data_IF_367213244531
#
_entry.id   IF_367213244531
#
_cell.length_a   1.000
_cell.length_b   1.000
_cell.length_c   1.000
_cell.angle_alpha   90.00
_cell.angle_beta   90.00
_cell.angle_gamma   90.00
#
_symmetry.space_group_name_H-M   'P 1'
#
loop_
_entity.id
_entity.type
_entity.pdbx_description
1 polymer ?
#
# COMPACT_ATOMS: atom_id res chain seq x y z
N UNK A 1 -17.02 -2.25 -19.25
CA UNK A 1 -18.21 -2.21 -17.64
C UNK A 1 -17.93 -3.35 -17.09
N UNK A 2 -17.07 -3.53 -16.21
CA UNK A 2 -16.71 -4.80 -15.17
C UNK A 2 -17.04 -4.43 -14.48
N UNK A 3 -18.62 -4.67 -13.34
CA UNK A 3 -18.75 -4.63 -12.20
C UNK A 3 -18.75 -5.78 -11.49
N UNK A 4 -17.75 -6.23 -10.72
CA UNK A 4 -17.57 -7.29 -9.60
C UNK A 4 -18.49 -7.67 -8.53
N UNK A 5 -19.61 -7.99 -8.49
CA UNK A 5 -20.40 -7.71 -7.15
C UNK A 5 -19.89 -8.70 -6.10
N UNK A 6 -19.12 -9.30 -5.69
CA UNK A 6 -18.75 -9.95 -4.27
C UNK A 6 -17.16 -9.97 -4.25
N UNK A 7 -16.83 -8.83 -3.10
CA UNK A 7 -15.97 -9.24 -2.52
C UNK A 7 -14.42 -8.58 -3.26
N UNK A 8 -14.17 -9.30 -4.67
CA UNK A 8 -13.18 -8.90 -5.43
C UNK A 8 -12.75 -7.83 -5.83
N UNK A 9 -11.90 -7.42 -5.43
CA UNK A 9 -10.77 -5.72 -5.63
C UNK A 9 -10.61 -6.11 -6.92
N UNK A 10 -10.77 -5.03 -7.26
CA UNK A 10 -10.28 -4.73 -9.06
C UNK A 10 -8.72 -4.85 -9.24
N UNK A 11 -8.53 -5.11 -10.33
CA UNK A 11 -6.82 -5.24 -10.68
C UNK A 11 -6.03 -3.85 -10.10
N UNK A 12 -6.93 -2.83 -10.32
CA UNK A 12 -6.01 -1.72 -9.57
C UNK A 12 -6.46 -1.65 -8.27
N UNK A 13 -7.33 -2.00 -7.32
CA UNK A 13 -7.52 -1.68 -6.56
C UNK A 13 -6.36 -3.06 -5.68
N UNK A 14 -6.28 -3.89 -6.51
CA UNK A 14 -5.22 -4.94 -5.90
C UNK A 14 -3.73 -4.46 -6.13
N UNK A 15 -3.05 -3.88 -7.07
CA UNK A 15 -2.10 -3.22 -7.17
C UNK A 15 -2.02 -2.03 -6.74
N UNK A 16 -2.56 -1.08 -6.19
CA UNK A 16 -2.58 0.01 -4.86
C UNK A 16 -1.93 -0.92 -3.14
N UNK A 17 -3.10 -1.82 -2.90
CA UNK A 17 -2.97 -3.11 -1.68
C UNK A 17 -1.65 -3.70 -1.61
N UNK A 18 -1.61 -3.96 -3.19
CA UNK A 18 -0.14 -4.49 -3.24
C UNK A 18 1.04 -3.59 -2.70
N UNK A 19 0.91 -1.91 -3.18
CA UNK A 19 2.06 -1.19 -2.78
C UNK A 19 1.71 -0.43 -1.40
N UNK A 20 0.71 -0.82 -1.10
CA UNK A 20 0.35 -0.07 0.50
C UNK A 20 0.85 -1.40 1.30
N UNK A 21 0.95 -2.55 0.68
CA UNK A 21 1.68 -3.31 2.01
C UNK A 21 2.72 -3.56 2.23
N UNK A 22 3.68 -3.15 0.68
CA UNK A 22 5.13 -2.91 0.67
C UNK A 22 5.74 -1.54 1.68
N UNK A 23 4.34 -0.56 2.64
CA UNK A 23 4.75 0.99 3.09
C UNK A 23 4.78 1.99 2.45
N UNK A 24 3.89 1.89 0.85
CA UNK A 24 4.81 3.14 0.24
C UNK A 24 3.59 3.96 0.39
N UNK A 25 4.34 5.53 0.06
CA UNK A 25 2.65 6.82 0.38
C UNK A 25 1.96 6.46 -0.32
N UNK A 26 1.07 6.85 -0.18
CA UNK A 26 -0.20 7.82 -1.57
C UNK A 26 0.62 8.77 -2.73
N UNK A 27 2.00 9.25 -1.97
CA UNK A 27 2.54 10.21 -2.96
C UNK A 27 3.53 9.13 -3.79
N UNK A 28 4.31 8.59 -3.45
CA UNK A 28 5.17 7.38 -4.41
C UNK A 28 3.97 6.12 -4.78
N UNK A 29 2.91 5.83 -4.33
CA UNK A 29 2.03 4.89 -5.52
C UNK A 29 1.56 5.85 -6.49
N UNK A 30 1.11 7.15 -6.13
CA UNK A 30 0.87 7.84 -7.49
C UNK A 30 1.78 7.90 -7.96
N UNK A 31 3.21 8.11 -8.37
CA UNK A 31 4.20 8.03 -8.93
C UNK A 31 4.35 7.03 -9.98
N UNK A 32 4.25 5.75 -9.21
CA UNK A 32 4.80 4.54 -9.38
C UNK A 32 3.10 3.77 -11.01
N UNK A 33 2.52 4.16 -10.10
CA UNK A 33 1.27 3.84 -10.69
C UNK A 33 1.13 5.03 -12.05
N UNK A 34 1.34 5.91 -12.07
CA UNK A 34 1.30 7.16 -12.85
C UNK A 34 -0.24 8.13 -12.97
N UNK A 35 -0.81 7.59 -11.89
CA UNK A 35 -1.92 8.50 -11.50
C UNK A 35 -1.73 9.68 -10.52
N UNK A 36 -2.78 10.62 -10.28
CA UNK A 36 -2.88 11.54 -9.07
C UNK A 36 -2.99 11.18 -7.79
N UNK A 37 -2.25 11.57 -6.79
CA UNK A 37 -2.53 11.26 -5.49
C UNK A 37 -4.17 11.14 -4.58
N UNK A 38 -4.41 12.52 -5.06
CA UNK A 38 -6.42 12.02 -5.08
C UNK A 38 -6.87 11.14 -5.84
N UNK A 39 -6.61 10.25 -6.82
CA UNK A 39 -6.77 9.09 -7.33
C UNK A 39 -6.86 7.93 -6.26
N UNK A 40 -5.50 7.68 -6.43
CA UNK A 40 -4.54 6.28 -4.97
C UNK A 40 -5.60 6.75 -3.76
N UNK A 41 -6.20 8.18 -3.30
CA UNK A 41 -6.81 7.89 -1.85
C UNK A 41 -8.19 7.42 -2.16
N UNK A 42 -8.48 7.77 -3.32
CA UNK A 42 -9.70 7.57 -3.59
C UNK A 42 -10.20 5.90 -3.79
N UNK A 43 -9.37 5.06 -4.26
CA UNK A 43 -9.35 3.97 -4.41
C UNK A 43 -8.86 3.48 -3.20
N UNK A 44 -7.89 3.81 -2.40
CA UNK A 44 -7.65 3.54 -1.10
C UNK A 44 -9.00 3.13 0.09
N UNK A 45 -10.16 4.31 -0.28
CA UNK A 45 -11.43 4.68 0.12
C UNK A 45 -12.00 3.40 -0.13
N UNK A 46 -12.10 3.01 -1.22
CA UNK A 46 -12.83 1.87 -1.93
C UNK A 46 -12.57 0.83 -1.51
N UNK A 47 -11.59 0.31 -1.07
CA UNK A 47 -11.01 -0.85 -0.87
C UNK A 47 -10.79 -0.79 0.36
N UNK A 48 -10.95 0.26 1.74
CA UNK A 48 -11.78 0.20 2.65
C UNK A 48 -12.78 -0.18 2.80
N UNK A 49 -13.78 0.10 2.40
CA UNK A 49 -15.36 0.03 2.42
C UNK A 49 -15.24 -1.19 2.19
N UNK A 50 -14.91 -2.02 0.69
CA UNK A 50 -14.87 -2.92 0.38
C UNK A 50 -14.19 -4.07 1.74
N UNK A 51 -13.67 -4.06 2.26
CA UNK A 51 -12.99 -5.01 3.12
C UNK A 51 -13.42 -4.79 4.68
N UNK A 52 -14.31 -3.54 4.92
CA UNK A 52 -14.75 -3.23 5.78
C UNK A 52 -13.35 -2.61 7.19
N UNK A 53 -12.34 -2.10 6.09
CA UNK A 53 -11.09 -1.66 7.47
C UNK A 53 -11.16 -0.27 8.15
N UNK A 54 -10.04 0.08 9.32
CA UNK A 54 -10.62 0.88 9.87
C UNK A 54 -9.52 1.91 9.54
N UNK A 55 -8.17 1.50 9.09
CA UNK A 55 -7.23 2.15 9.01
C UNK A 55 -6.54 1.43 7.90
N UNK A 56 -5.10 1.58 6.96
CA UNK A 56 -4.32 1.23 6.38
C UNK A 56 -3.57 -0.02 7.06
N UNK A 57 -3.17 0.25 8.25
CA UNK A 57 -2.99 -1.72 9.04
C UNK A 57 -3.78 -2.37 8.71
N UNK A 58 -4.93 -2.42 9.42
CA UNK A 58 -6.31 -2.95 9.44
C UNK A 58 -6.64 -3.31 7.83
N UNK A 59 -6.30 -2.64 7.28
CA UNK A 59 -6.46 -3.40 5.83
C UNK A 59 -5.96 -4.30 5.17
N UNK A 60 -4.53 -3.97 5.31
CA UNK A 60 -3.50 -4.87 5.37
C UNK A 60 -3.45 -6.31 5.86
N UNK A 61 -4.08 -6.35 7.19
CA UNK A 61 -4.06 -7.36 8.32
C UNK A 61 -5.31 -8.17 7.24
N UNK A 62 -5.97 -7.20 7.19
CA UNK A 62 -7.94 -8.14 6.91
C UNK A 62 -7.23 -8.79 5.68
N UNK A 63 -6.48 -8.24 4.36
CA UNK A 63 -6.05 -8.41 2.81
C UNK A 63 -5.33 -9.69 3.32
N UNK A 64 -4.31 -9.37 4.57
CA UNK A 64 -3.62 -11.44 4.58
C UNK A 64 -4.41 -12.12 5.19
N UNK A 65 -4.97 -11.85 5.89
CA UNK A 65 -6.05 -13.02 6.66
C UNK A 65 -7.00 -13.48 5.53
N UNK A 66 -7.78 -12.85 4.49
CA UNK A 66 -8.82 -13.03 3.58
C UNK A 66 -7.53 -14.00 2.41
N UNK A 67 -6.26 -14.19 2.26
CA UNK A 67 -5.35 -14.53 1.43
C UNK A 67 -5.23 -13.55 0.57
N UNK A 68 -5.61 -12.49 0.33
CA UNK A 68 -5.80 -11.44 -0.96
C UNK A 68 -4.08 -10.99 -1.22
N UNK A 69 -3.52 -10.86 -0.15
CA UNK A 69 -2.24 -10.75 -0.02
C UNK A 69 -1.58 -11.73 1.00
N UNK A 70 -0.63 -12.73 0.43
CA UNK A 70 0.44 -13.58 0.54
C UNK A 70 1.39 -12.74 1.20
N UNK A 71 2.15 -13.37 2.56
CA UNK A 71 3.31 -13.29 2.75
C UNK A 71 4.83 -13.97 2.70
N UNK A 72 5.33 -13.59 1.17
CA UNK A 72 5.83 -14.87 0.92
C UNK A 72 7.04 -14.79 2.43
N UNK A 73 6.78 -16.31 2.57
CA UNK A 73 8.43 -17.12 3.75
C UNK A 73 9.02 -17.12 3.03
N UNK A 74 9.88 -17.12 1.99
CA UNK A 74 10.96 -17.59 1.23
C UNK A 74 12.03 -16.90 2.08
N UNK A 75 12.79 -18.44 2.68
CA UNK A 75 13.85 -18.76 3.02
C UNK A 75 15.15 -17.96 2.31
N UNK A 76 15.20 -17.36 1.11
CA UNK A 76 15.71 -17.42 0.27
C UNK A 76 16.20 -16.08 0.03
N UNK A 77 15.77 -15.17 0.37
CA UNK A 77 16.54 -13.52 0.15
C UNK A 77 17.84 -13.75 1.13
N UNK A 78 18.71 -14.29 1.57
CA UNK A 78 19.97 -14.98 1.92
C UNK A 78 20.95 -14.45 0.70
N UNK A 79 20.52 -15.07 -0.38
CA UNK A 79 21.93 -15.26 -2.08
C UNK A 79 21.04 -14.71 -2.80
N UNK A 80 21.30 -13.46 -2.93
CA UNK A 80 21.95 -12.62 -4.38
C UNK A 80 20.38 -13.20 -5.73
N UNK A 81 20.08 -12.15 -5.46
CA UNK A 81 18.60 -12.23 -6.71
C UNK A 81 18.00 -10.42 -6.46
N UNK A 82 19.16 -9.50 -6.41
CA UNK A 82 18.81 -8.26 -6.78
C UNK A 82 18.25 -8.23 -8.57
N UNK A 83 17.23 -8.19 -8.45
CA UNK A 83 16.04 -7.98 -9.17
C UNK A 83 14.61 -7.51 -8.94
N UNK A 84 13.96 -6.71 -7.73
CA UNK A 84 13.82 -6.03 -7.05
C UNK A 84 14.48 -4.63 -7.80
N UNK A 85 14.01 -3.58 -8.70
CA UNK A 85 14.14 -2.60 -9.35
C UNK A 85 15.15 -1.75 -8.75
N UNK A 86 16.39 -1.82 -9.27
CA UNK A 86 17.49 -1.07 -8.98
C UNK A 86 17.37 0.42 -8.55
N UNK A 87 15.96 0.79 -7.51
CA UNK A 87 15.71 2.55 -7.73
C UNK A 87 15.20 2.62 -6.63
N UNK A 88 14.86 1.67 -5.71
CA UNK A 88 14.62 1.91 -4.43
C UNK A 88 15.66 2.94 -3.07
N UNK A 89 16.76 2.80 -3.79
CA UNK A 89 17.65 3.58 -2.88
C UNK A 89 17.69 5.41 -2.87
N UNK A 90 16.73 5.71 -3.87
CA UNK A 90 16.62 6.93 -4.43
C UNK A 90 15.31 7.96 -2.72
N UNK A 91 14.73 7.04 -2.43
CA UNK A 91 13.45 6.94 -2.07
C UNK A 91 13.80 7.16 -0.14
N UNK A 92 14.79 7.04 0.26
CA UNK A 92 15.18 7.60 1.49
C UNK A 92 15.58 9.01 1.77
N UNK A 93 16.13 9.90 0.54
CA UNK A 93 16.03 11.72 0.77
C UNK A 93 15.23 12.36 1.12
N UNK A 94 13.86 12.05 0.64
CA UNK A 94 12.88 12.91 -0.02
C UNK A 94 11.98 12.95 1.76
N UNK A 95 12.44 11.86 2.39
CA UNK A 95 11.64 11.54 3.83
C UNK A 95 12.52 11.95 4.83
N UNK A 96 14.06 12.67 4.86
CA UNK A 96 14.12 13.60 5.62
C UNK A 96 14.53 15.22 5.56
N UNK A 97 13.80 15.43 4.37
CA UNK A 97 13.69 17.01 3.22
C UNK A 97 12.34 17.88 3.93
N UNK A 98 11.21 16.38 3.98
CA UNK A 98 10.05 17.68 3.97
C UNK A 98 9.06 17.57 5.60
N UNK A 99 9.82 16.92 6.28
CA UNK A 99 9.49 16.87 7.94
C UNK A 99 8.02 16.74 8.09
N UNK A 100 6.68 15.97 7.06
CA UNK A 100 5.83 15.84 6.82
C UNK A 100 5.64 14.44 8.39
N UNK A 101 5.75 15.37 9.57
CA UNK A 101 5.10 14.19 10.61
C UNK A 101 4.03 13.37 10.57
N UNK A 102 4.30 11.97 9.85
CA UNK A 102 2.71 11.25 10.05
C UNK A 102 2.68 11.53 11.28
N UNK A 103 1.37 12.12 11.59
CA UNK A 103 0.62 12.83 13.16
C UNK A 103 0.13 11.48 13.43
N UNK A 104 0.40 11.04 14.96
CA UNK A 104 -0.11 10.36 15.91
C UNK A 104 -0.68 11.35 17.38
N UNK A 105 -1.67 11.75 17.45
CA UNK A 105 -2.90 11.59 18.58
C UNK A 105 -2.16 12.40 19.81
N UNK A 106 -3.00 13.59 20.14
CA UNK A 106 -2.93 14.39 21.20
C UNK A 106 -3.07 13.56 22.52
N UNK A 107 -2.21 13.62 23.54
CA UNK A 107 -2.87 13.06 25.20
C UNK A 107 -4.18 13.93 25.64
N UNK A 108 -4.98 12.89 25.71
CA UNK A 108 -6.19 13.26 26.70
C UNK A 108 -5.12 13.81 28.07
N UNK A 109 -5.33 14.82 28.64
CA UNK A 109 -5.23 14.72 30.54
C UNK A 109 -6.45 15.43 30.67
#
# INVERSE_FOLDING_TARGET
MTVDTSGRLSTRELEILLLAAHGMSDADMSQELSISPRTVASHMRSIREKLCAKNRTHLIAIALRLGILALRTDRTDRMGGSRWPDRLDRLDETFRLTGLSGGRAQPVA
#
